data_IF_585069271367
#
_entry.id   IF_585069271367
#
_cell.length_a   1.000
_cell.length_b   1.000
_cell.length_c   1.000
_cell.angle_alpha   90.00
_cell.angle_beta   90.00
_cell.angle_gamma   90.00
#
_symmetry.space_group_name_H-M   'P 1'
#
loop_
_entity.id
_entity.type
_entity.pdbx_description
1 polymer ?
#
# COMPACT_ATOMS: atom_id res chain seq x y z
N UNK A 1 -2.96 4.52 -13.07
CA UNK A 1 -3.93 4.23 -11.98
C UNK A 1 -5.23 4.02 -12.58
N UNK A 2 -6.07 3.13 -12.29
CA UNK A 2 -7.57 3.02 -12.84
C UNK A 2 -8.33 4.07 -12.12
N UNK A 3 -8.94 4.64 -12.63
CA UNK A 3 -9.74 6.19 -12.59
C UNK A 3 -11.01 5.73 -11.60
N UNK A 4 -11.13 4.39 -11.24
CA UNK A 4 -12.22 3.96 -10.63
C UNK A 4 -11.59 3.62 -8.90
N UNK A 5 -10.24 2.87 -9.07
CA UNK A 5 -9.89 2.85 -7.97
C UNK A 5 -9.39 4.81 -7.19
N UNK A 6 -8.92 5.53 -8.39
CA UNK A 6 -8.57 7.32 -7.99
C UNK A 6 -9.52 7.71 -7.08
N UNK A 7 -10.76 7.59 -7.28
CA UNK A 7 -11.57 7.92 -6.42
C UNK A 7 -12.38 7.23 -4.96
N UNK A 8 -11.16 5.80 -4.73
CA UNK A 8 -11.71 5.17 -3.52
C UNK A 8 -10.59 4.76 -2.87
N UNK A 9 -9.82 6.00 -2.57
CA UNK A 9 -8.23 5.96 -1.35
C UNK A 9 -7.82 7.41 -1.84
N UNK A 10 -6.93 7.53 -1.30
CA UNK A 10 -6.10 8.25 -0.80
C UNK A 10 -4.78 8.26 0.64
N UNK A 11 -3.60 8.74 -0.04
CA UNK A 11 -2.12 8.31 0.69
C UNK A 11 -1.58 9.87 0.76
N UNK A 12 -0.95 9.57 1.68
CA UNK A 12 -0.15 10.96 2.07
C UNK A 12 1.54 10.42 2.48
N UNK A 13 2.78 10.75 1.82
CA UNK A 13 3.87 10.47 2.18
C UNK A 13 3.94 11.61 3.21
N UNK A 14 4.51 11.29 4.27
CA UNK A 14 4.58 11.96 5.35
C UNK A 14 6.46 12.08 5.70
N UNK A 15 7.52 11.41 5.53
CA UNK A 15 8.38 10.91 5.39
C UNK A 15 9.05 9.90 3.92
N UNK A 16 9.79 10.90 3.44
CA UNK A 16 10.54 9.82 2.14
C UNK A 16 11.15 11.18 0.91
N UNK A 17 11.26 10.51 -0.02
CA UNK A 17 11.61 11.58 -1.44
C UNK A 17 11.24 12.75 -1.86
N UNK A 18 9.53 12.26 -1.44
CA UNK A 18 8.64 13.42 -1.72
C UNK A 18 7.49 13.80 -0.49
N UNK A 19 8.33 13.08 0.69
CA UNK A 19 7.10 14.08 1.74
C UNK A 19 7.58 15.42 2.20
N UNK A 20 6.64 15.80 3.31
CA UNK A 20 7.81 17.39 3.66
C UNK A 20 8.96 16.78 4.60
N UNK A 21 9.02 15.72 5.58
CA UNK A 21 10.01 15.49 5.41
C UNK A 21 11.09 14.73 4.51
N UNK A 22 12.48 15.40 4.42
CA UNK A 22 12.83 14.30 3.21
C UNK A 22 13.51 13.10 3.85
N UNK A 23 14.01 12.05 2.85
CA UNK A 23 14.38 10.88 2.93
C UNK A 23 14.57 10.21 2.02
N UNK A 24 15.47 9.82 2.02
CA UNK A 24 16.23 8.48 0.61
C UNK A 24 15.79 6.98 1.03
N UNK A 25 16.10 6.75 2.11
CA UNK A 25 16.11 5.17 1.97
C UNK A 25 14.96 4.65 3.05
N UNK A 26 13.79 5.66 3.58
CA UNK A 26 12.82 5.42 4.04
C UNK A 26 11.70 6.22 3.31
N UNK A 27 10.35 5.50 3.49
CA UNK A 27 9.41 5.98 3.27
C UNK A 27 8.07 5.62 4.19
N UNK A 28 7.44 6.87 4.96
CA UNK A 28 7.22 6.24 5.70
C UNK A 28 5.18 7.28 5.51
N UNK A 29 4.05 6.48 5.57
CA UNK A 29 2.99 7.46 5.28
C UNK A 29 1.71 6.70 5.54
N UNK A 30 0.95 7.28 5.21
CA UNK A 30 -1.26 6.90 5.38
C UNK A 30 -1.70 6.40 4.15
N UNK A 31 -2.27 5.30 4.05
CA UNK A 31 -3.24 5.17 2.95
C UNK A 31 -5.19 4.85 4.02
N UNK A 32 -5.88 5.66 3.06
CA UNK A 32 -6.76 5.72 3.61
C UNK A 32 -7.86 4.84 2.06
N UNK A 33 -8.55 3.90 2.22
CA UNK A 33 -9.37 3.07 1.32
C UNK A 33 -10.60 3.14 1.76
N UNK A 34 -11.57 3.72 0.78
CA UNK A 34 -12.70 3.77 1.04
C UNK A 34 -13.91 2.16 0.93
N UNK A 35 -14.88 1.91 1.33
CA UNK A 35 -15.13 0.54 2.25
C UNK A 35 -15.28 -0.38 0.92
N UNK A 36 -15.57 -1.79 0.18
CA UNK A 36 -15.63 -2.33 -0.75
C UNK A 36 -14.75 -2.32 -1.57
N UNK A 37 -13.36 -1.97 -0.88
CA UNK A 37 -12.52 -1.06 -2.50
C UNK A 37 -11.29 -2.41 -2.51
N UNK A 38 -10.91 -2.69 -3.61
CA UNK A 38 -9.53 -3.25 -4.30
C UNK A 38 -8.79 -2.74 -5.07
N UNK A 39 -7.60 -2.81 -4.07
CA UNK A 39 -6.52 -2.20 -4.48
C UNK A 39 -5.61 -3.34 -4.84
N UNK A 40 -5.65 -3.12 -6.51
CA UNK A 40 -4.92 -3.59 -7.07
C UNK A 40 -3.55 -4.63 -7.28
N UNK A 41 -3.68 -6.25 -7.34
CA UNK A 41 -2.59 -6.66 -6.81
C UNK A 41 -0.95 -5.56 -7.26
N UNK A 42 -0.33 -5.63 -6.66
CA UNK A 42 1.07 -5.22 -7.20
C UNK A 42 2.39 -5.83 -6.54
N UNK A 43 3.76 -4.97 -6.82
CA UNK A 43 4.58 -5.64 -6.14
C UNK A 43 5.74 -4.35 -5.83
N UNK A 44 6.84 -4.14 -5.14
CA UNK A 44 7.36 -3.54 -5.10
C UNK A 44 9.04 -4.05 -4.92
N UNK A 45 9.55 -4.38 -6.31
CA UNK A 45 11.16 -4.66 -6.71
C UNK A 45 12.16 -4.27 -5.63
N UNK A 46 12.99 -4.63 -4.98
CA UNK A 46 13.54 -4.07 -4.27
C UNK A 46 13.48 -3.48 -3.14
N UNK A 47 11.74 -3.57 -2.76
CA UNK A 47 11.09 -2.65 -1.40
C UNK A 47 10.75 -3.74 -0.37
N UNK A 48 10.71 -3.40 0.67
CA UNK A 48 10.14 -4.52 1.63
C UNK A 48 8.90 -3.41 2.39
N UNK A 49 7.73 -3.72 2.68
CA UNK A 49 7.01 -2.99 2.85
C UNK A 49 6.57 -3.82 4.29
N UNK A 50 6.10 -2.63 5.40
CA UNK A 50 5.31 -3.34 5.88
C UNK A 50 3.77 -1.96 6.53
N UNK A 51 2.75 -3.07 7.44
CA UNK A 51 1.46 -2.21 6.96
C UNK A 51 1.32 -2.35 9.12
N UNK A 52 0.50 -1.04 9.38
CA UNK A 52 0.06 -0.98 10.36
C UNK A 52 -1.38 -0.61 10.30
N UNK A 53 -2.38 -1.54 10.70
CA UNK A 53 -3.56 -1.41 10.30
C UNK A 53 -4.10 -0.51 11.82
N UNK A 54 -4.73 0.31 11.45
CA UNK A 54 -4.86 1.47 12.04
C UNK A 54 -6.73 1.45 12.85
N UNK A 55 -7.57 1.60 11.41
CA UNK A 55 -8.93 1.73 11.46
C UNK A 55 -9.42 0.94 10.29
N UNK A 56 -10.88 0.10 10.27
CA UNK A 56 -11.43 -0.68 9.49
C UNK A 56 -11.01 -2.11 9.54
N UNK A 57 -11.22 -2.95 8.52
CA UNK A 57 -10.59 -4.42 8.44
C UNK A 57 -10.47 -4.11 6.60
N UNK A 58 -9.28 -5.13 6.29
CA UNK A 58 -9.06 -6.01 4.96
C UNK A 58 -8.45 -7.06 4.84
N UNK A 59 -8.37 -7.43 3.41
CA UNK A 59 -7.47 -8.43 3.63
C UNK A 59 -6.44 -8.61 2.83
N UNK A 60 -5.37 -9.11 2.77
CA UNK A 60 -4.15 -9.43 1.97
C UNK A 60 -4.20 -10.60 0.96
N UNK A 61 -4.63 -10.78 -0.17
CA UNK A 61 -4.45 -11.93 -1.19
C UNK A 61 -5.51 -12.66 -0.80
N UNK A 62 -6.61 -12.50 0.31
CA UNK A 62 -7.61 -13.09 0.48
C UNK A 62 -7.49 -14.05 1.79
N UNK A 63 -6.23 -14.64 1.61
CA UNK A 63 -5.76 -15.16 3.09
C UNK A 63 -6.04 -14.70 3.98
N UNK A 64 -6.80 -13.51 4.89
CA UNK A 64 -6.97 -13.78 6.08
C UNK A 64 -7.38 -12.19 6.32
N UNK A 65 -8.48 -12.04 7.18
CA UNK A 65 -8.90 -10.78 7.36
C UNK A 65 -7.78 -9.78 9.25
N UNK A 66 -7.78 -8.48 8.47
CA UNK A 66 -6.81 -8.33 9.53
C UNK A 66 -7.70 -6.88 10.22
N UNK A 67 -7.58 -6.71 11.35
CA UNK A 67 -8.36 -6.04 12.25
C UNK A 67 -7.02 -4.87 12.79
N UNK A 68 -8.06 -3.70 13.18
CA UNK A 68 -7.13 -2.84 14.04
C UNK A 68 -6.18 -3.00 14.90
N UNK A 69 -4.34 -3.12 14.86
CA UNK A 69 -3.84 -3.45 15.72
C UNK A 69 -2.85 -4.28 15.10
N UNK A 70 -2.87 -4.65 13.85
CA UNK A 70 -2.66 -5.83 13.01
C UNK A 70 -1.16 -5.02 12.08
N UNK A 71 -0.12 -5.66 12.46
CA UNK A 71 1.26 -5.98 11.96
C UNK A 71 1.49 -6.50 10.95
N UNK A 72 1.19 -6.11 9.60
CA UNK A 72 1.68 -7.57 8.34
C UNK A 72 3.34 -6.74 7.65
N UNK A 73 4.10 -7.50 6.81
CA UNK A 73 5.48 -7.56 6.98
C UNK A 73 5.69 -8.13 5.67
N UNK A 74 5.63 -7.36 4.26
CA UNK A 74 5.41 -8.19 3.26
C UNK A 74 7.68 -7.85 2.17
N UNK A 75 7.96 -8.92 2.22
CA UNK A 75 8.95 -8.76 1.74
C UNK A 75 9.45 -8.73 0.20
N UNK A 76 10.48 -8.07 -0.19
CA UNK A 76 11.20 -7.40 -1.45
C UNK A 76 10.30 -8.42 -2.69
N UNK A 77 9.66 -7.79 -3.16
CA UNK A 77 9.09 -8.25 -4.82
C UNK A 77 8.07 -9.26 -4.16
N UNK A 78 7.30 -9.24 -2.67
CA UNK A 78 5.94 -10.22 -2.90
C UNK A 78 4.61 -9.29 -3.26
N UNK A 79 4.24 -10.26 -4.03
CA UNK A 79 2.99 -9.62 -4.97
C UNK A 79 1.88 -9.79 -3.51
N UNK A 80 1.21 -8.45 -3.53
CA UNK A 80 -0.39 -8.29 -2.23
C UNK A 80 -1.40 -7.25 -3.19
N UNK A 81 -2.75 -8.14 -2.65
CA UNK A 81 -3.42 -6.83 -3.48
C UNK A 81 -4.30 -6.87 -2.05
N UNK A 82 -4.79 -5.62 -1.54
CA UNK A 82 -5.47 -5.13 -0.56
C UNK A 82 -6.69 -5.16 -1.11
N UNK A 83 -7.85 -6.01 -0.05
CA UNK A 83 -9.92 -5.74 -0.02
C UNK A 83 -10.15 -5.46 1.29
N UNK A 84 -10.89 -4.23 1.25
CA UNK A 84 -11.69 -3.51 2.28
C UNK A 84 -12.40 -4.12 2.57
N UNK A 85 -13.14 -4.36 3.42
CA UNK A 85 -14.48 -4.19 4.62
C UNK A 85 -15.36 -3.78 3.54
N UNK A 86 -16.65 -4.24 3.78
CA UNK A 86 -18.10 -4.01 3.09
C UNK A 86 -18.73 -2.31 4.25
N UNK A 87 -17.96 -1.59 4.99
CA UNK A 87 -19.27 -1.03 5.84
C UNK A 87 -17.92 0.05 6.30
N UNK A 88 -17.32 -0.24 6.91
CA UNK A 88 -15.80 1.29 7.11
C UNK A 88 -14.56 1.41 6.27
N UNK A 89 -14.14 2.62 6.19
CA UNK A 89 -13.11 3.20 5.47
C UNK A 89 -11.89 2.21 6.20
N UNK A 90 -11.52 2.20 5.43
CA UNK A 90 -9.56 1.41 6.17
C UNK A 90 -8.94 2.26 5.62
N UNK A 91 -7.76 2.27 7.35
CA UNK A 91 -6.49 3.43 7.31
C UNK A 91 -5.59 2.66 7.95
N UNK A 92 -4.28 2.55 7.35
CA UNK A 92 -3.32 2.18 7.51
C UNK A 92 -1.76 2.85 7.02
N UNK A 93 -1.30 2.74 8.34
CA UNK A 93 0.16 3.13 8.30
C UNK A 93 1.32 2.25 7.56
N UNK A 94 1.72 2.95 6.32
CA UNK A 94 2.69 2.27 5.92
C UNK A 94 4.30 2.44 5.63
N UNK A 95 4.97 1.93 5.93
CA UNK A 95 6.74 1.88 5.84
C UNK A 95 7.17 0.97 4.67
N UNK A 96 8.02 1.63 4.08
CA UNK A 96 9.13 0.70 3.09
C UNK A 96 10.38 1.47 3.55
N UNK A 97 11.28 0.14 2.70
CA UNK A 97 12.53 0.29 2.88
C UNK A 97 12.88 -0.24 1.83
N UNK A 98 14.17 0.28 1.69
CA UNK A 98 14.88 -0.37 0.49
C UNK A 98 16.14 0.85 -0.12
N UNK A 99 16.64 0.01 -1.02
CA UNK A 99 17.65 1.43 -1.72
C UNK A 99 17.01 3.16 -2.35
N UNK A 100 17.73 3.53 -2.19
CA UNK A 100 17.20 4.89 -2.90
C UNK A 100 16.78 4.97 -4.28
N UNK A 101 17.64 4.12 -5.04
CA UNK A 101 17.08 4.06 -6.72
C UNK A 101 15.70 3.13 -6.28
N UNK A 102 14.90 2.34 -5.71
CA UNK A 102 14.51 1.28 -5.55
C UNK A 102 12.93 2.34 -5.16
N UNK A 103 13.22 3.28 -4.31
CA UNK A 103 12.07 3.86 -3.44
C UNK A 103 11.27 5.41 -4.37
N UNK A 104 12.56 5.77 -4.87
CA UNK A 104 12.10 6.53 -6.46
C UNK A 104 11.41 6.09 -7.98
N UNK A 105 11.50 5.00 -7.43
CA UNK A 105 11.05 4.26 -8.32
C UNK A 105 9.48 3.78 -8.82
N UNK A 106 8.86 3.78 -10.25
CA UNK A 106 7.52 3.25 -10.30
C UNK A 106 7.15 2.38 -9.69
N UNK A 107 6.02 1.78 -9.05
CA UNK A 107 5.14 0.86 -8.80
C UNK A 107 4.24 0.00 -10.03
N UNK A 108 4.50 -1.11 -9.66
CA UNK A 108 4.24 -1.89 -10.82
C UNK A 108 3.00 -2.98 -10.22
N UNK A 109 1.87 -2.77 -11.47
CA UNK A 109 0.84 -3.32 -11.33
C UNK A 109 0.58 -4.69 -11.90
N UNK A 110 0.14 -5.54 -11.38
CA UNK A 110 0.06 -7.07 -11.98
C UNK A 110 -1.72 -7.89 -12.00
N UNK A 111 -2.27 -8.07 -13.01
CA UNK A 111 -3.76 -8.66 -12.94
C UNK A 111 -3.50 -9.05 -14.18
N UNK A 112 -4.51 -9.78 -15.15
CA UNK A 112 -5.47 -9.95 -16.02
C UNK A 112 -4.30 -8.94 -17.43
N UNK A 113 -3.17 -8.62 -17.45
CA UNK A 113 -2.70 -7.52 -18.10
C UNK A 113 -2.25 -6.79 -16.88
N UNK A 114 -1.29 -6.33 -17.44
CA UNK A 114 -0.10 -5.45 -16.81
C UNK A 114 -0.72 -4.02 -16.63
N UNK A 115 -0.77 -3.58 -15.72
CA UNK A 115 -0.90 -1.96 -15.34
C UNK A 115 0.32 -0.92 -15.30
N UNK A 116 0.37 -0.19 -15.94
CA UNK A 116 1.50 0.58 -15.50
C UNK A 116 1.31 2.24 -15.15
N UNK A 117 1.90 3.17 -14.40
CA UNK A 117 1.63 4.23 -14.23
C UNK A 117 2.17 5.36 -14.04
#
# INVERSE_FOLDING_TARGET
MPKALARRYAYCEVLGPKGPVPADDLILGFVLFAPKTTYPQHSHKGISESYISIAGSWSENDAAVFAPGSLILNDDGHEHRITTGDRDPCLLAYAWTGAPEALSGPMTFSRPGTLRR
#
